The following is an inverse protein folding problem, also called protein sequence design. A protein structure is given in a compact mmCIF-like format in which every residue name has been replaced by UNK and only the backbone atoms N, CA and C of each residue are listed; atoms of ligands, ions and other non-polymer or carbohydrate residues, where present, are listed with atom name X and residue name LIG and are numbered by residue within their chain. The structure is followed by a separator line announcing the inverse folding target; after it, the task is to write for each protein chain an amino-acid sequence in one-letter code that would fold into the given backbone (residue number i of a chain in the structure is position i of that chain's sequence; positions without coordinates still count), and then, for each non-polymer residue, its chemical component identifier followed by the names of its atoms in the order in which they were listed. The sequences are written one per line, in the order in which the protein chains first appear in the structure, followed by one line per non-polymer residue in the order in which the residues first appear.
data_IF_276146458883
#
_entry.id   IF_276146458883
#
_cell.length_a   1.000
_cell.length_b   1.000
_cell.length_c   1.000
_cell.angle_alpha   90.00
_cell.angle_beta   90.00
_cell.angle_gamma   90.00
#
_symmetry.space_group_name_H-M   'P 1'
#
loop_
_entity.id
_entity.type
_entity.pdbx_description
1 polymer ?
#
# COMPACT_ATOMS: atom_id res chain seq x y z
N UNK A 1 -20.37 -6.38 1.01
CA UNK A 1 -19.10 -6.31 0.41
C UNK A 1 -18.44 -6.49 2.24
N UNK A 2 -17.08 -6.89 1.96
CA UNK A 2 -16.19 -7.19 3.17
C UNK A 2 -14.87 -6.22 2.83
N UNK A 3 -14.48 -5.65 3.47
CA UNK A 3 -13.26 -4.81 3.38
C UNK A 3 -11.94 -5.25 4.77
N UNK A 4 -11.21 -5.13 4.06
CA UNK A 4 -9.94 -5.70 5.09
C UNK A 4 -8.44 -5.08 5.13
N UNK A 5 -8.02 -4.68 5.84
CA UNK A 5 -5.98 -4.41 5.84
C UNK A 5 -5.94 -5.78 5.32
N UNK A 6 -4.17 -5.84 4.25
CA UNK A 6 -3.36 -6.48 3.90
C UNK A 6 -2.44 -6.18 3.84
N UNK A 7 -1.35 -6.11 4.19
CA UNK A 7 0.38 -5.76 3.77
C UNK A 7 1.00 -7.18 3.20
N UNK A 8 2.19 -6.92 2.33
CA UNK A 8 3.09 -7.62 1.64
C UNK A 8 3.54 -7.84 2.61
N UNK A 9 3.87 -9.17 2.31
CA UNK A 9 4.57 -9.48 3.40
C UNK A 9 6.04 -9.45 2.86
N UNK A 10 6.41 -8.96 2.08
CA UNK A 10 7.83 -9.50 1.11
C UNK A 10 8.52 -7.27 0.95
N UNK A 11 7.61 -6.48 1.11
CA UNK A 11 7.94 -5.35 1.46
C UNK A 11 7.02 -4.42 2.38
N UNK A 12 6.49 -5.17 2.97
CA UNK A 12 5.20 -4.32 4.01
C UNK A 12 4.45 -3.20 3.83
N UNK A 13 4.19 -2.82 1.97
CA UNK A 13 3.38 -2.14 1.48
C UNK A 13 2.28 -2.48 1.54
N UNK A 14 1.19 -1.21 2.48
CA UNK A 14 0.03 -1.51 2.74
C UNK A 14 -1.06 -1.71 1.88
N UNK A 15 -2.40 -2.44 1.74
CA UNK A 15 -3.58 -2.36 1.07
C UNK A 15 -4.73 -3.02 1.79
N UNK A 16 -5.97 -2.66 1.25
CA UNK A 16 -6.92 -2.56 1.38
C UNK A 16 -7.80 -3.33 0.45
N UNK A 17 -8.49 -4.54 0.92
CA UNK A 17 -9.06 -5.15 0.09
C UNK A 17 -10.51 -5.91 0.18
N UNK A 18 -11.16 -5.49 -0.86
CA UNK A 18 -12.21 -5.43 -1.08
C UNK A 18 -12.83 -6.87 -1.57
N UNK A 19 -13.78 -7.61 -0.65
CA UNK A 19 -14.25 -9.11 -1.05
C UNK A 19 -15.71 -8.73 -1.67
N UNK A 20 -16.23 -8.89 -2.57
CA UNK A 20 -17.78 -9.15 -2.86
C UNK A 20 -18.36 -10.42 -2.36
N UNK A 21 -19.56 -10.44 -1.78
CA UNK A 21 -20.23 -11.37 -0.95
C UNK A 21 -21.72 -11.98 -1.84
N UNK A 22 -21.82 -11.15 -3.34
CA UNK A 22 -22.83 -11.07 -4.01
C UNK A 22 -22.02 -11.21 -5.41
N UNK A 23 -21.63 -10.57 -5.80
CA UNK A 23 -20.79 -10.96 -7.08
C UNK A 23 -20.14 -12.47 -7.34
N UNK A 24 -20.17 -12.86 -8.18
CA UNK A 24 -19.47 -13.92 -8.64
C UNK A 24 -18.06 -13.04 -9.23
N UNK A 25 -16.89 -13.85 -9.24
CA UNK A 25 -15.60 -13.59 -9.58
C UNK A 25 -15.14 -14.78 -10.56
N UNK A 26 -14.04 -14.70 -10.74
CA UNK A 26 -13.18 -15.63 -11.47
C UNK A 26 -12.04 -16.12 -10.88
N UNK A 27 -11.28 -17.51 -10.40
CA UNK A 27 -10.11 -17.71 -9.68
C UNK A 27 -8.89 -16.73 -10.39
N UNK A 28 -7.98 -16.44 -9.59
CA UNK A 28 -7.21 -15.00 -9.87
C UNK A 28 -6.23 -15.31 -8.77
N UNK A 29 -5.43 -13.97 -9.25
CA UNK A 29 -4.11 -13.80 -8.03
C UNK A 29 -3.64 -12.27 -8.27
N UNK A 30 -3.44 -11.77 -6.84
CA UNK A 30 -3.30 -10.25 -7.03
C UNK A 30 -1.77 -9.89 -6.79
N UNK A 31 -0.65 -9.38 -7.71
CA UNK A 31 0.20 -8.79 -7.45
C UNK A 31 0.61 -7.41 -6.66
N UNK A 32 1.66 -7.71 -5.53
CA UNK A 32 1.92 -6.55 -5.21
C UNK A 32 2.77 -5.28 -6.89
N UNK A 33 2.33 -4.09 -6.28
CA UNK A 33 2.07 -2.90 -7.42
C UNK A 33 4.01 -2.27 -7.30
N UNK A 34 3.87 -2.67 -6.07
CA UNK A 34 5.58 -2.27 -5.52
C UNK A 34 6.33 -2.62 -5.69
N UNK A 35 6.51 -4.54 -5.37
CA UNK A 35 7.71 -5.01 -5.50
C UNK A 35 7.48 -6.49 -6.17
N UNK A 36 6.26 -6.67 -7.41
CA UNK A 36 5.86 -7.65 -7.77
C UNK A 36 5.73 -9.14 -7.23
N UNK A 37 5.77 -9.11 -6.11
CA UNK A 37 5.35 -10.24 -5.13
C UNK A 37 4.27 -10.71 -5.55
N UNK A 38 3.67 -12.16 -5.02
CA UNK A 38 1.79 -12.01 -4.92
C UNK A 38 1.50 -11.90 -4.08
N UNK A 39 0.79 -11.22 -3.66
CA UNK A 39 -0.35 -10.89 -2.56
C UNK A 39 -0.94 -11.87 -2.38
N UNK A 40 -1.67 -12.43 -2.81
CA UNK A 40 -3.00 -13.66 -2.91
C UNK A 40 -3.13 -14.17 -4.56
N UNK A 41 -3.37 -15.81 -4.01
CA UNK A 41 -4.28 -16.86 -4.62
C UNK A 41 -5.04 -17.11 -4.62
N UNK A 42 -6.35 -17.50 -5.71
CA UNK A 42 -7.67 -17.99 -5.17
C UNK A 42 -8.30 -18.97 -6.10
N UNK A 43 -8.71 -19.87 -6.07
CA UNK A 43 -9.26 -20.53 -6.60
C UNK A 43 -10.76 -20.22 -6.74
N UNK A 44 -11.27 -20.27 -5.92
CA UNK A 44 -12.92 -19.93 -5.14
C UNK A 44 -13.23 -18.76 -6.39
N UNK A 45 -14.57 -18.67 -7.37
CA UNK A 45 -15.04 -17.65 -7.85
C UNK A 45 -15.37 -16.38 -7.04
N UNK A 46 -14.12 -15.56 -6.52
CA UNK A 46 -14.52 -14.49 -5.62
C UNK A 46 -13.93 -13.55 -6.12
N UNK A 47 -14.77 -12.18 -6.55
CA UNK A 47 -14.65 -10.85 -6.62
C UNK A 47 -13.76 -10.17 -5.85
N UNK A 48 -12.58 -9.83 -6.14
CA UNK A 48 -11.59 -9.23 -5.26
C UNK A 48 -10.74 -7.99 -5.76
N UNK A 49 -11.17 -6.79 -5.19
CA UNK A 49 -9.91 -6.32 -5.30
C UNK A 49 -8.92 -5.33 -4.30
N UNK A 50 -7.49 -5.26 -4.42
CA UNK A 50 -6.49 -4.77 -4.22
C UNK A 50 -6.16 -3.48 -4.31
N UNK A 51 -6.11 -2.50 -3.21
CA UNK A 51 -5.92 -1.21 -3.44
C UNK A 51 -5.13 -0.65 -2.49
N UNK A 52 -3.68 -0.59 -3.15
CA UNK A 52 -3.05 0.32 -2.51
C UNK A 52 -2.77 0.92 -1.49
N UNK A 53 -2.39 1.44 -0.37
CA UNK A 53 -2.95 2.80 0.66
C UNK A 53 -1.06 2.67 1.23
N UNK A 54 -0.98 4.04 0.37
CA UNK A 54 0.27 4.97 0.46
C UNK A 54 -0.24 5.52 2.01
N UNK A 55 0.66 5.30 3.15
CA UNK A 55 0.73 6.44 3.84
C UNK A 55 1.06 8.05 3.51
N UNK A 56 -0.16 8.72 4.10
CA UNK A 56 0.29 10.45 3.47
C UNK A 56 1.63 10.80 3.53
N UNK A 57 2.30 10.32 4.85
CA UNK A 57 3.59 10.75 4.51
C UNK A 57 4.81 9.85 3.44
N UNK A 58 3.95 9.14 2.57
CA UNK A 58 5.49 8.70 1.97
C UNK A 58 4.80 9.20 0.47
N UNK A 59 3.42 10.31 0.20
CA UNK A 59 2.32 10.23 -0.76
C UNK A 59 3.81 11.87 -1.42
N UNK A 60 4.38 12.05 -0.75
CA UNK A 60 5.66 13.13 -0.96
C UNK A 60 6.76 13.19 -0.68
N UNK A 61 7.96 13.66 -1.29
CA UNK A 61 9.03 13.15 -1.36
C UNK A 61 9.28 13.48 -0.05
N UNK A 62 10.22 13.76 0.64
CA UNK A 62 10.71 13.85 2.55
C UNK A 62 11.56 15.30 1.70
N UNK A 63 11.16 16.27 1.71
CA UNK A 63 11.88 17.45 1.68
C UNK A 63 13.00 17.28 3.16
N UNK A 64 14.39 17.62 2.97
CA UNK A 64 14.90 18.08 3.91
C UNK A 64 14.51 19.51 4.75
N UNK A 65 14.78 19.60 6.31
CA UNK A 65 14.49 21.05 6.77
C UNK A 65 15.92 21.64 6.10
N UNK A 66 15.92 22.72 5.85
CA UNK A 66 16.91 23.96 5.76
C UNK A 66 17.56 23.83 6.66
N UNK A 67 19.26 23.96 7.03
CA UNK A 67 20.08 24.24 8.04
C UNK A 67 19.25 25.43 8.99
N UNK A 68 20.22 25.28 10.33
CA UNK A 68 19.23 26.29 11.57
C UNK A 68 20.09 27.52 10.71
N UNK A 69 19.91 28.85 11.19
CA UNK A 69 20.39 30.10 11.30
C UNK A 69 21.62 29.92 12.01
N UNK A 70 23.28 30.34 11.22
CA UNK A 70 24.54 30.13 12.15
C UNK A 70 24.04 31.69 12.79
N UNK A 71 23.97 31.82 14.45
CA UNK A 71 24.31 32.63 14.95
C UNK A 71 25.47 33.25 14.68
N UNK A 72 25.71 34.84 14.42
CA UNK A 72 26.97 34.73 14.33
C UNK A 72 27.41 36.20 15.87
N UNK A 73 28.24 35.62 16.67
CA UNK A 73 28.30 36.10 17.57
C UNK A 73 29.75 36.90 17.82
N UNK A 74 29.43 38.51 17.23
CA UNK A 74 31.30 39.20 16.82
C UNK A 74 31.46 39.33 18.20
N UNK A 75 32.59 39.49 17.74
CA UNK A 75 34.12 39.08 18.85
C UNK A 75 34.40 40.95 19.42
#
# INVERSE_FOLDING_TARGET
MKISDFACPSCASSYEVAESLSAEGSPGHAECTVCGAVLASWREPKLRAYRLVLSPELKYPRIPAPPSPVHFEPA
#
